data_IF_225193518111
#
_entry.id   IF_225193518111
#
_cell.length_a   1.000
_cell.length_b   1.000
_cell.length_c   1.000
_cell.angle_alpha   90.00
_cell.angle_beta   90.00
_cell.angle_gamma   90.00
#
_symmetry.space_group_name_H-M   'P 1'
#
loop_
_entity.id
_entity.type
_entity.pdbx_description
1 polymer ?
#
# COMPACT_ATOMS: atom_id res chain seq x y z
N UNK A 1 -11.64 12.65 -7.14
CA UNK A 1 -11.34 11.20 -7.57
C UNK A 1 -11.55 10.11 -7.88
N UNK A 2 -11.60 9.23 -8.45
CA UNK A 2 -12.45 7.89 -8.39
C UNK A 2 -11.11 6.64 -6.95
N UNK A 3 -11.74 6.56 -6.41
CA UNK A 3 -10.87 5.80 -5.10
C UNK A 3 -11.44 4.11 -5.20
N UNK A 4 -11.79 3.80 -6.39
CA UNK A 4 -12.07 2.61 -7.26
C UNK A 4 -10.67 1.27 -7.39
N UNK A 5 -9.91 2.40 -7.08
CA UNK A 5 -8.53 1.51 -7.70
C UNK A 5 -7.46 1.50 -6.15
N UNK A 6 -8.55 1.42 -5.12
CA UNK A 6 -8.11 0.73 -3.60
C UNK A 6 -8.45 -0.46 -3.55
N UNK A 7 -7.90 -1.72 -3.36
CA UNK A 7 -8.44 -2.95 -3.49
C UNK A 7 -8.18 -3.51 -2.26
N UNK A 8 -9.15 -4.69 -1.72
CA UNK A 8 -8.75 -5.15 -0.53
C UNK A 8 -7.98 -6.44 -0.96
N UNK A 9 -6.75 -6.86 -0.30
CA UNK A 9 -5.83 -8.03 -0.37
C UNK A 9 -6.30 -9.14 0.62
N UNK A 10 -6.65 -9.84 0.55
CA UNK A 10 -6.69 -11.80 1.32
C UNK A 10 -6.24 -12.67 1.02
N UNK A 11 -6.51 -13.69 1.53
CA UNK A 11 -6.18 -15.21 1.13
C UNK A 11 -6.95 -16.17 0.95
N UNK A 12 -7.02 -16.58 0.09
CA UNK A 12 -7.91 -18.25 -0.13
C UNK A 12 -7.78 -19.00 1.18
N UNK A 13 -6.52 -19.14 1.55
CA UNK A 13 -6.22 -19.77 2.79
C UNK A 13 -6.01 -19.21 4.49
N UNK A 14 -7.06 -19.22 5.28
CA UNK A 14 -6.87 -18.28 6.62
C UNK A 14 -7.21 -16.83 6.75
N UNK A 15 -6.60 -16.32 7.42
CA UNK A 15 -7.12 -15.03 7.80
C UNK A 15 -5.98 -14.22 7.21
N UNK A 16 -5.92 -13.32 6.39
CA UNK A 16 -4.78 -12.62 6.07
C UNK A 16 -6.09 -11.30 5.52
N UNK A 17 -5.17 -9.93 5.81
CA UNK A 17 -6.07 -8.70 5.54
C UNK A 17 -4.91 -7.34 5.44
N UNK A 18 -5.20 -7.03 4.08
CA UNK A 18 -4.32 -5.97 3.54
C UNK A 18 -4.82 -5.12 2.39
N UNK A 19 -4.45 -3.95 2.45
CA UNK A 19 -4.86 -3.27 1.43
C UNK A 19 -3.92 -3.46 0.51
N UNK A 20 -3.99 -3.04 -1.26
CA UNK A 20 -3.75 -2.56 -2.21
C UNK A 20 -4.00 -1.93 -3.34
N UNK A 21 -3.08 -1.37 -3.79
CA UNK A 21 -4.58 0.05 -5.23
C UNK A 21 -2.94 0.11 -6.78
N UNK A 22 -4.05 0.33 -7.53
CA UNK A 22 -3.69 0.02 -8.75
C UNK A 22 -2.92 0.93 -8.92
N UNK A 23 -1.39 0.94 -9.52
CA UNK A 23 -0.22 2.01 -9.96
C UNK A 23 -0.21 2.29 -11.26
N UNK A 24 -0.90 0.85 -12.32
CA UNK A 24 -0.45 1.20 -13.33
C UNK A 24 -1.65 -0.12 -13.99
N UNK A 25 -1.93 -0.05 -15.78
CA UNK A 25 -2.75 -0.96 -16.13
C UNK A 25 -1.69 -1.61 -17.49
N UNK A 26 -2.15 -2.35 -18.43
CA UNK A 26 -2.16 -2.39 -19.66
C UNK A 26 -3.79 -3.41 -20.32
N UNK A 27 -3.47 -4.03 -21.28
CA UNK A 27 -4.57 -4.34 -22.22
C UNK A 27 -5.26 -5.63 -21.43
N UNK A 28 -4.81 -6.58 -20.93
CA UNK A 28 -5.01 -7.60 -20.13
C UNK A 28 -5.53 -7.31 -18.57
N UNK A 29 -5.30 -6.30 -18.29
CA UNK A 29 -5.35 -5.93 -16.26
C UNK A 29 -4.90 -4.62 -15.88
N UNK A 30 -4.79 -5.45 -14.26
CA UNK A 30 -4.05 -3.94 -13.78
C UNK A 30 -2.42 -4.54 -12.69
N UNK A 31 -2.06 -3.82 -12.48
CA UNK A 31 -0.87 -3.85 -11.53
C UNK A 31 -1.13 -2.50 -10.28
N UNK A 32 -0.53 -3.52 -9.29
CA UNK A 32 -1.66 -3.17 -7.72
C UNK A 32 -0.01 -3.07 -7.05
N UNK A 33 -0.16 -2.17 -6.23
CA UNK A 33 1.30 -2.03 -5.33
C UNK A 33 0.13 -2.29 -4.12
N UNK A 34 1.32 -3.38 -2.91
CA UNK A 34 0.91 -3.63 -1.98
C UNK A 34 2.13 -3.89 -1.11
N UNK A 35 2.06 -4.01 0.38
CA UNK A 35 3.09 -4.68 1.72
C UNK A 35 3.72 -5.69 0.95
N UNK A 36 4.99 -6.10 0.97
CA UNK A 36 5.79 -7.05 0.91
C UNK A 36 5.39 -8.03 1.94
N UNK A 37 5.43 -7.59 2.78
CA UNK A 37 4.72 -8.41 4.37
C UNK A 37 3.17 -9.29 4.26
N UNK A 38 2.03 -8.53 3.62
CA UNK A 38 1.07 -8.52 3.01
C UNK A 38 0.97 -10.08 2.23
N UNK A 39 1.65 -10.26 1.41
CA UNK A 39 2.01 -11.41 0.35
C UNK A 39 2.16 -12.63 1.28
N UNK A 40 3.76 -12.41 2.21
CA UNK A 40 3.96 -13.21 2.86
C UNK A 40 3.33 -13.59 3.63
N UNK A 41 2.67 -13.02 4.50
CA UNK A 41 1.03 -13.14 5.49
C UNK A 41 -0.14 -13.99 4.73
N UNK A 42 -0.59 -13.95 3.56
CA UNK A 42 -1.37 -14.45 2.81
C UNK A 42 -0.66 -15.51 2.24
N UNK A 43 0.64 -15.73 1.69
CA UNK A 43 0.75 -16.67 0.77
C UNK A 43 1.08 -16.47 -0.09
N UNK A 44 1.77 -16.78 -1.16
CA UNK A 44 1.92 -16.35 -2.46
C UNK A 44 1.46 -17.04 -3.75
N UNK A 45 0.76 -18.27 -3.47
CA UNK A 45 -0.31 -18.97 -4.03
C UNK A 45 -1.31 -18.66 -4.25
N UNK A 46 -1.74 -18.16 -2.94
CA UNK A 46 -3.36 -17.53 -1.87
C UNK A 46 -4.13 -16.18 -2.36
N UNK A 47 -3.63 -15.65 -3.05
CA UNK A 47 -3.60 -14.23 -2.92
C UNK A 47 -4.96 -13.81 -3.56
N UNK A 48 -5.77 -13.59 -3.00
CA UNK A 48 -6.60 -12.87 -4.10
C UNK A 48 -6.85 -10.88 -3.58
N UNK A 49 -7.30 -10.55 -4.73
CA UNK A 49 -7.25 -8.97 -5.08
C UNK A 49 -9.08 -8.93 -5.00
N UNK A 50 -9.69 -8.29 -4.12
CA UNK A 50 -11.17 -8.35 -4.27
C UNK A 50 -11.87 -10.01 -4.61
N UNK A 51 -11.32 -10.37 -3.79
CA UNK A 51 -11.65 -11.59 -4.18
C UNK A 51 -11.49 -12.47 -5.49
N UNK A 52 -10.77 -12.13 -6.16
CA UNK A 52 -9.63 -12.81 -7.37
C UNK A 52 -8.64 -13.31 -7.10
N UNK A 53 -8.50 -14.19 -7.67
CA UNK A 53 -7.05 -14.51 -7.84
C UNK A 53 -6.38 -13.42 -8.52
N UNK A 54 -5.11 -13.68 -7.76
CA UNK A 54 -3.86 -12.30 -8.33
C UNK A 54 -2.60 -12.81 -8.60
N UNK A 55 -1.56 -12.84 -9.66
CA UNK A 55 -0.44 -13.05 -9.33
C UNK A 55 0.40 -12.48 -8.69
N UNK A 56 1.33 -12.82 -7.78
CA UNK A 56 2.38 -12.29 -7.54
C UNK A 56 3.45 -11.31 -8.98
N UNK A 57 3.63 -11.02 -9.15
CA UNK A 57 4.92 -10.24 -10.35
C UNK A 57 6.24 -10.47 -9.49
N UNK A 58 6.38 -9.41 -8.29
CA UNK A 58 7.55 -9.26 -7.60
C UNK A 58 7.10 -8.91 -6.22
N UNK A 59 8.14 -9.67 -5.73
CA UNK A 59 7.83 -9.53 -3.91
C UNK A 59 9.51 -8.86 -3.58
N UNK A 60 9.73 -7.44 -3.08
CA UNK A 60 10.83 -7.35 -2.73
C UNK A 60 11.01 -7.02 -1.16
N UNK A 61 9.79 -7.45 -0.29
CA UNK A 61 10.43 -8.03 1.08
C UNK A 61 11.80 -8.68 2.01
N UNK A 62 12.29 -9.69 1.12
CA UNK A 62 13.34 -10.38 1.46
C UNK A 62 14.40 -9.26 1.18
N UNK A 63 14.39 -8.35 0.00
CA UNK A 63 15.62 -7.15 -0.73
C UNK A 63 15.64 -6.18 0.58
N UNK A 64 15.05 -6.42 1.76
CA UNK A 64 14.57 -5.17 2.82
C UNK A 64 13.34 -4.24 2.47
N UNK A 65 12.59 -4.17 1.49
CA UNK A 65 11.76 -3.36 0.99
C UNK A 65 10.47 -3.63 1.02
N UNK A 66 9.92 -3.58 1.79
CA UNK A 66 8.52 -3.80 2.30
C UNK A 66 7.55 -3.33 0.69
N UNK A 67 7.56 -3.71 -0.11
CA UNK A 67 7.05 -3.27 -1.08
C UNK A 67 6.98 -4.93 -2.22
N UNK A 68 5.60 -5.25 -3.06
CA UNK A 68 5.34 -6.38 -3.75
C UNK A 68 4.38 -5.42 -4.69
N UNK A 69 4.71 -6.05 -5.98
CA UNK A 69 3.57 -5.87 -7.26
C UNK A 69 2.89 -7.30 -7.37
N UNK A 70 1.29 -6.96 -7.79
CA UNK A 70 0.38 -8.00 -7.93
C UNK A 70 -0.16 -7.41 -9.48
N UNK A 71 -0.25 -8.82 -9.87
CA UNK A 71 -1.42 -8.58 -11.34
C UNK A 71 -2.19 -9.22 -11.51
N UNK A 72 -3.57 -8.13 -11.54
CA UNK A 72 -4.73 -8.82 -11.47
C UNK A 72 -5.39 -9.13 -12.76
N UNK A 73 -5.52 -9.86 -13.37
CA UNK A 73 -6.37 -9.97 -15.22
C UNK A 73 -7.43 -9.30 -15.29
N UNK A 74 -8.35 -9.48 -16.55
CA UNK A 74 -9.18 -9.26 -16.81
C UNK A 74 -10.33 -8.18 -16.07
N UNK A 75 -9.39 -7.33 -15.63
CA UNK A 75 -10.52 -6.38 -14.75
C UNK A 75 -9.92 -4.74 -15.18
N UNK A 76 -11.01 -4.16 -15.76
CA UNK A 76 -10.48 -2.63 -16.06
C UNK A 76 -10.91 -1.34 -14.85
N UNK A 77 -9.39 -1.52 -13.90
CA UNK A 77 -10.01 -0.33 -12.96
C UNK A 77 -8.86 1.02 -13.37
N UNK A 78 -9.04 2.05 -13.23
CA UNK A 78 -8.32 2.90 -13.49
C UNK A 78 -6.95 2.89 -12.55
N UNK A 79 -6.14 3.46 -12.66
CA UNK A 79 -5.02 3.36 -11.86
C UNK A 79 -4.83 4.92 -10.72
N UNK A 80 -4.68 4.79 -10.07
CA UNK A 80 -4.43 6.11 -9.38
C UNK A 80 -2.80 6.63 -9.24
N UNK A 81 -2.91 8.20 -9.44
CA UNK A 81 -1.80 8.83 -10.20
C UNK A 81 -0.67 8.32 -8.74
N UNK A 82 0.74 8.15 -9.07
CA UNK A 82 1.65 7.98 -8.47
C UNK A 82 2.37 9.55 -8.71
N UNK A 83 3.01 10.25 -7.82
CA UNK A 83 4.23 11.24 -8.21
C UNK A 83 5.24 10.97 -6.94
N UNK A 84 6.56 11.17 -7.98
CA UNK A 84 7.98 10.88 -7.62
C UNK A 84 8.49 11.26 -6.68
N UNK A 85 7.70 12.72 -6.55
CA UNK A 85 8.91 13.55 -5.51
C UNK A 85 8.02 14.62 -5.42
N UNK A 86 6.58 14.33 -4.21
CA UNK A 86 6.37 15.35 -3.88
C UNK A 86 5.92 15.61 -2.18
N UNK A 87 5.93 16.42 -1.62
CA UNK A 87 5.61 16.46 -0.21
C UNK A 87 4.51 17.49 -0.19
N UNK A 88 3.77 16.66 1.18
CA UNK A 88 2.17 17.11 1.39
C UNK A 88 2.09 17.10 2.99
N UNK A 89 2.24 18.08 3.64
CA UNK A 89 1.83 18.58 5.16
C UNK A 89 1.16 17.33 5.76
N UNK A 90 0.06 17.57 4.72
CA UNK A 90 -1.72 16.69 5.12
C UNK A 90 -1.73 16.30 3.87
N UNK A 91 -2.19 14.47 4.36
CA UNK A 91 -2.11 13.34 3.49
C UNK A 91 -3.45 12.60 4.23
N UNK A 92 -4.22 11.89 3.16
CA UNK A 92 -5.02 10.97 3.32
C UNK A 92 -4.94 9.41 3.37
N UNK A 93 -5.43 8.28 4.28
CA UNK A 93 -5.26 7.31 3.79
C UNK A 93 -5.92 6.48 3.53
N UNK A 94 -7.01 5.90 2.77
CA UNK A 94 -7.69 5.02 2.80
C UNK A 94 -7.19 3.14 2.88
N UNK A 95 -8.18 2.49 3.29
CA UNK A 95 -7.43 0.98 3.17
C UNK A 95 -8.86 0.41 3.95
N UNK A 96 -8.37 -1.17 4.29
CA UNK A 96 -9.48 -2.16 4.77
C UNK A 96 -9.02 -2.07 6.18
N UNK A 97 -10.05 -2.25 6.74
CA UNK A 97 -9.95 -3.30 8.21
C UNK A 97 -10.97 -3.67 8.74
N UNK A 98 -11.05 -4.92 9.37
CA UNK A 98 -12.04 -5.58 10.76
C UNK A 98 -12.98 -4.70 10.89
N UNK A 99 -14.22 -5.06 11.08
CA UNK A 99 -15.22 -4.86 11.80
C UNK A 99 -16.07 -5.92 12.64
N UNK A 100 -15.56 -6.50 13.66
CA UNK A 100 -15.95 -7.73 14.03
C UNK A 100 -15.74 -8.75 13.45
N UNK A 101 -16.74 -8.93 12.51
CA UNK A 101 -16.59 -10.42 11.61
C UNK A 101 -16.40 -9.95 9.93
N UNK A 102 -17.09 -8.57 9.97
CA UNK A 102 -16.96 -8.10 8.99
C UNK A 102 -15.92 -7.41 8.05
N UNK A 103 -15.35 -6.72 6.92
CA UNK A 103 -14.42 -6.03 6.48
C UNK A 103 -14.77 -5.05 5.86
N UNK A 104 -14.91 -3.62 6.21
CA UNK A 104 -15.08 -2.36 6.01
C UNK A 104 -14.11 -1.79 5.27
N UNK A 105 -14.30 -0.92 4.48
CA UNK A 105 -13.21 0.14 3.45
C UNK A 105 -13.21 1.51 4.16
N UNK A 106 -12.44 2.00 4.75
CA UNK A 106 -12.83 3.05 5.56
C UNK A 106 -11.30 4.55 5.30
N UNK A 107 -11.63 5.64 5.36
CA UNK A 107 -10.60 6.98 4.64
C UNK A 107 -10.09 7.61 6.30
N UNK A 108 -9.42 7.90 6.51
CA UNK A 108 -8.76 9.01 7.41
C UNK A 108 -7.82 9.95 6.34
N UNK A 109 -8.61 11.41 7.14
CA UNK A 109 -8.21 12.71 6.25
C UNK A 109 -7.45 12.80 7.45
N UNK A 110 -6.58 14.13 7.21
CA UNK A 110 -5.97 15.35 8.04
C UNK A 110 -4.70 14.53 8.84
N UNK A 111 -3.52 13.66 7.88
CA UNK A 111 -2.90 12.99 8.64
C UNK A 111 -1.46 14.41 8.57
N UNK A 112 -0.70 14.21 9.42
CA UNK A 112 0.35 14.66 9.25
C UNK A 112 1.61 13.94 8.56
N UNK A 113 2.36 14.38 7.59
CA UNK A 113 3.06 13.99 7.20
C UNK A 113 5.01 14.59 7.31
N UNK A 114 5.68 13.70 7.73
CA UNK A 114 7.07 13.77 7.68
C UNK A 114 8.03 13.18 6.80
N UNK A 115 8.18 13.87 5.85
CA UNK A 115 8.93 13.34 4.97
C UNK A 115 10.60 12.88 5.46
N UNK A 116 11.49 12.36 4.20
CA UNK A 116 12.81 12.26 4.42
C UNK A 116 13.10 11.21 6.36
N UNK A 117 12.59 10.80 6.53
CA UNK A 117 12.80 9.79 7.60
C UNK A 117 13.34 8.53 6.93
N UNK A 118 14.49 8.39 7.19
CA UNK A 118 15.07 7.48 7.20
C UNK A 118 15.39 6.54 7.95
N UNK A 119 15.07 5.01 7.68
CA UNK A 119 15.46 4.04 8.17
C UNK A 119 16.44 2.87 8.25
N UNK A 120 17.24 1.90 9.07
CA UNK A 120 17.91 1.30 8.55
C UNK A 120 17.51 -0.04 8.71
N UNK A 121 17.19 -0.77 7.38
CA UNK A 121 16.68 -2.26 7.28
C UNK A 121 17.64 -2.96 6.51
N UNK A 122 18.13 -3.81 7.18
CA UNK A 122 19.78 -4.85 6.99
C UNK A 122 20.77 -4.03 6.77
N UNK A 123 21.31 -3.93 5.63
CA UNK A 123 21.98 -3.35 4.76
C UNK A 123 21.45 -2.13 4.16
N UNK A 124 20.72 -1.95 4.08
CA UNK A 124 20.34 -0.56 2.90
C UNK A 124 19.29 0.58 4.30
N UNK A 125 19.09 1.86 3.59
CA UNK A 125 18.73 3.08 3.81
C UNK A 125 17.69 2.95 3.24
N UNK A 126 16.13 3.21 3.86
CA UNK A 126 14.87 3.66 2.92
C UNK A 126 14.36 4.64 3.63
N UNK A 127 14.08 5.03 2.79
CA UNK A 127 13.38 6.83 2.87
C UNK A 127 12.02 6.60 3.41
N UNK A 128 11.31 6.84 4.61
CA UNK A 128 9.86 6.63 4.68
C UNK A 128 9.54 8.06 5.11
N UNK A 129 8.25 8.05 5.19
CA UNK A 129 7.38 8.71 5.63
C UNK A 129 6.43 8.60 7.37
N UNK A 130 6.91 9.30 8.14
CA UNK A 130 6.24 9.37 9.38
C UNK A 130 4.93 10.09 9.63
N UNK A 131 3.96 9.64 9.37
CA UNK A 131 2.68 9.88 9.51
C UNK A 131 2.16 10.08 10.79
N UNK A 132 1.48 10.76 11.32
CA UNK A 132 0.73 11.04 12.59
C UNK A 132 -0.45 11.77 12.20
N UNK A 133 -1.73 10.89 12.76
CA UNK A 133 -3.04 11.27 12.89
C UNK A 133 -3.33 11.20 14.18
N UNK A 134 -5.01 11.36 14.29
CA UNK A 134 -5.65 11.09 15.76
C UNK A 134 -5.79 10.12 15.90
N UNK A 135 -6.43 9.13 14.78
CA UNK A 135 -6.83 7.70 14.77
C UNK A 135 -5.86 6.90 14.32
N UNK A 136 -6.03 5.70 14.99
CA UNK A 136 -5.30 4.71 14.60
C UNK A 136 -4.79 4.08 13.47
N UNK A 137 -4.20 4.13 12.49
CA UNK A 137 -4.07 3.40 11.93
C UNK A 137 -4.05 1.98 11.80
N UNK A 138 -4.92 0.99 11.67
CA UNK A 138 -4.79 -0.44 11.66
C UNK A 138 -4.33 -1.29 11.57
N UNK A 139 -4.05 -2.55 11.55
CA UNK A 139 -3.89 -3.60 10.88
C UNK A 139 -5.34 -4.00 9.44
N UNK A 140 -4.80 -4.51 8.57
CA UNK A 140 -5.38 -4.19 7.03
C UNK A 140 -4.63 -3.26 6.78
N UNK A 141 -4.70 -2.08 6.86
CA UNK A 141 -3.93 -0.73 6.24
C UNK A 141 -2.66 -0.93 5.83
N UNK A 142 -1.85 -2.05 6.13
CA UNK A 142 -0.93 -2.03 5.19
C UNK A 142 -0.99 -2.58 3.78
N UNK A 143 -0.25 -1.60 3.25
CA UNK A 143 -0.57 -1.51 1.80
C UNK A 143 -0.89 -0.15 0.99
N UNK A 144 -2.03 0.65 2.19
CA UNK A 144 -2.85 1.57 1.79
C UNK A 144 -2.36 2.52 0.76
N UNK A 145 -2.69 3.43 -0.09
CA UNK A 145 -1.90 4.48 -0.59
C UNK A 145 -2.33 5.70 0.28
N UNK A 146 -0.71 6.35 0.51
CA UNK A 146 -1.11 7.91 1.35
C UNK A 146 -1.14 9.05 -0.02
N UNK A 147 -2.32 9.53 -0.04
CA UNK A 147 -2.57 10.39 -0.79
C UNK A 147 -2.25 11.67 -0.04
N UNK A 148 -1.58 12.87 -0.95
CA UNK A 148 -1.78 14.85 -0.50
C UNK A 148 -2.93 14.85 -0.84
N UNK A 149 -3.66 15.76 0.43
CA UNK A 149 -4.73 16.17 0.41
C UNK A 149 -4.94 17.85 -1.02
N UNK A 150 -4.13 18.09 -0.88
CA UNK A 150 -3.51 19.15 -2.09
C UNK A 150 -3.40 18.98 -3.74
N UNK A 151 -3.08 17.49 -3.98
CA UNK A 151 -2.84 17.23 -5.13
C UNK A 151 -3.71 15.92 -5.68
N UNK A 152 -4.14 14.86 -4.51
CA UNK A 152 -5.02 13.46 -4.70
C UNK A 152 -3.99 12.95 -5.39
N UNK A 153 -2.69 13.28 -5.41
CA UNK A 153 -1.76 11.83 -6.06
C UNK A 153 -1.34 11.24 -4.93
N UNK A 154 -0.56 10.29 -5.63
CA UNK A 154 -0.09 8.96 -4.20
C UNK A 154 1.36 9.27 -3.94
N UNK A 155 1.40 9.44 -2.92
CA UNK A 155 3.22 9.76 -2.30
C UNK A 155 3.51 9.27 -1.25
N UNK A 156 3.01 8.04 -1.15
CA UNK A 156 3.67 7.29 -0.70
C UNK A 156 2.63 5.35 0.04
N UNK A 157 3.23 4.70 0.65
CA UNK A 157 2.29 3.49 0.77
C UNK A 157 2.36 3.48 2.48
N UNK A 158 1.55 3.10 2.89
CA UNK A 158 1.27 2.74 4.21
C UNK A 158 1.78 1.28 4.25
N UNK A 159 3.22 1.41 5.78
CA UNK A 159 3.79 0.23 6.02
C UNK A 159 3.26 0.20 7.50
N UNK A 160 2.14 -0.74 8.25
CA UNK A 160 2.17 -0.82 9.44
C UNK A 160 3.28 -1.38 10.19
N UNK A 161 4.28 -0.70 10.62
CA UNK A 161 5.19 -1.14 12.10
C UNK A 161 4.76 0.06 13.10
N UNK A 162 3.77 0.19 13.67
CA UNK A 162 3.56 1.24 14.67
C UNK A 162 3.74 0.14 16.17
N UNK A 163 4.50 0.45 16.68
CA UNK A 163 4.42 0.22 18.25
C UNK A 163 3.60 1.20 18.94
N UNK A 164 3.85 2.37 18.46
CA UNK A 164 3.44 4.12 18.78
C UNK A 164 1.54 4.06 18.25
N UNK A 165 0.85 4.27 19.38
CA UNK A 165 -0.42 5.02 19.13
C UNK A 165 -0.82 5.73 17.99
N UNK A 166 -0.08 6.64 17.62
CA UNK A 166 -1.05 7.47 16.80
C UNK A 166 0.32 8.39 15.84
N UNK A 167 1.73 7.36 15.75
CA UNK A 167 2.84 6.99 14.48
C UNK A 167 2.97 6.10 13.61
N UNK A 168 2.65 6.79 12.55
CA UNK A 168 2.45 5.31 11.41
C UNK A 168 3.75 6.05 10.25
N UNK A 169 4.01 4.72 9.81
CA UNK A 169 4.90 4.80 8.90
C UNK A 169 4.73 4.29 7.33
N UNK A 170 5.17 4.94 6.25
CA UNK A 170 5.05 4.64 4.96
C UNK A 170 6.06 4.70 4.05
N UNK A 171 6.46 3.85 3.11
CA UNK A 171 7.33 4.01 1.95
C UNK A 171 6.92 4.74 0.84
N UNK A 172 7.97 5.88 1.00
CA UNK A 172 7.84 6.82 -0.41
C UNK A 172 7.40 5.95 -1.94
N UNK A 173 6.93 6.72 -2.66
CA UNK A 173 6.68 6.50 -3.65
C UNK A 173 7.68 6.45 -4.73
N UNK A 174 8.81 7.44 -4.23
CA UNK A 174 9.99 7.35 -4.69
C UNK A 174 10.14 5.57 -5.32
N UNK A 175 10.19 5.12 -3.90
CA UNK A 175 10.94 3.11 -3.83
C UNK A 175 9.98 2.79 -4.67
N UNK A 176 8.11 3.12 -4.45
CA UNK A 176 7.10 2.37 -5.22
C UNK A 176 7.41 2.27 -6.43
N UNK A 177 7.74 3.91 -7.08
CA UNK A 177 8.17 3.46 -8.49
C UNK A 177 9.43 3.15 -8.83
N UNK A 178 10.45 3.04 -8.48
CA UNK A 178 11.59 2.11 -8.47
C UNK A 178 11.36 1.05 -8.51
N UNK A 179 10.82 -0.04 -7.95
CA UNK A 179 10.54 -1.07 -7.65
C UNK A 179 9.36 -1.14 -8.80
N UNK A 180 8.49 -1.07 -9.46
CA UNK A 180 7.63 -0.85 -10.28
C UNK A 180 8.89 -0.86 -11.51
N UNK A 181 8.90 -0.21 -11.89
CA UNK A 181 10.04 -0.17 -12.93
C UNK A 181 11.10 -1.19 -13.06
N UNK A 182 11.38 -1.58 -12.07
CA UNK A 182 12.33 -3.08 -11.77
C UNK A 182 11.74 -4.38 -11.92
N UNK A 183 10.58 -4.42 -12.14
CA UNK A 183 9.65 -5.63 -11.65
C UNK A 183 10.07 -6.78 -13.46
N UNK A 184 11.10 -6.03 -14.38
CA UNK A 184 11.72 -6.58 -14.95
C UNK A 184 12.72 -8.20 -15.15
#
# INVERSE_FOLDING_TARGET
>A
MSREGILKISSSKGKCLGTGFVIDKDEKGVFIATCGHVVETCGTENILVDEQEASVIKNYYDEGLDIAILYLSKVKINPLDVIYDTQSKKVEVEGFTYFGKDIKKEGMINIGAKYNVEIERGNQRIKIIRLTSKEKITSGYSGSPVISENTGMVVGMVIVEAREKYTNYAISSKHLLKAFFLRS
#
